data_IF_059075277955
#
_entry.id   IF_059075277955
#
_cell.length_a   1.000
_cell.length_b   1.000
_cell.length_c   1.000
_cell.angle_alpha   90.00
_cell.angle_beta   90.00
_cell.angle_gamma   90.00
#
_symmetry.space_group_name_H-M   'P 1'
#
loop_
_entity.id
_entity.type
_entity.pdbx_description
1 polymer ?
#
# COMPACT_ATOMS: atom_id res chain seq x y z
N UNK A 1 2.86 -3.40 -16.77
CA UNK A 1 2.71 -2.36 -15.80
C UNK A 1 1.25 -1.59 -15.74
N UNK A 2 0.77 -1.60 -16.69
CA UNK A 2 -1.07 -0.82 -16.14
C UNK A 2 -1.34 -1.73 -15.44
N UNK A 3 -1.96 -3.14 -15.75
CA UNK A 3 -2.55 -4.04 -15.02
C UNK A 3 -2.30 -3.84 -13.44
N UNK A 4 -0.65 -3.94 -13.32
CA UNK A 4 -0.43 -4.11 -11.58
C UNK A 4 -0.20 -2.80 -11.16
N UNK A 5 -0.51 -1.70 -11.38
CA UNK A 5 -0.96 -0.07 -11.02
C UNK A 5 -2.54 -0.23 -10.67
N UNK A 6 -3.04 -0.86 -11.45
CA UNK A 6 -4.85 -1.24 -11.08
C UNK A 6 -5.10 -2.06 -9.67
N UNK A 7 -4.32 -2.70 -9.56
CA UNK A 7 -4.19 -3.65 -8.41
C UNK A 7 -3.64 -3.07 -7.07
N UNK A 8 -3.43 -2.18 -7.23
CA UNK A 8 -2.97 -1.61 -6.05
C UNK A 8 -3.96 -1.36 -4.97
N UNK A 9 -4.03 -0.90 -3.66
CA UNK A 9 -4.84 -0.90 -2.53
C UNK A 9 -3.99 0.09 -1.27
N UNK A 10 -4.60 1.25 -1.13
CA UNK A 10 -4.07 2.39 -0.14
C UNK A 10 -4.89 1.58 1.13
N UNK A 11 -3.94 0.63 2.18
CA UNK A 11 -4.26 0.82 3.54
C UNK A 11 -4.39 1.41 4.48
N UNK A 12 -3.23 2.38 3.77
CA UNK A 12 -3.96 4.03 4.78
C UNK A 12 -5.08 5.05 5.21
N UNK A 13 -5.53 4.58 3.70
CA UNK A 13 -6.81 5.70 3.55
C UNK A 13 -7.81 4.57 3.58
N UNK A 14 -7.93 3.54 3.57
CA UNK A 14 -8.90 2.62 4.42
C UNK A 14 -8.58 2.16 5.94
N UNK A 15 -8.25 2.54 6.72
CA UNK A 15 -7.82 2.92 8.05
C UNK A 15 -8.45 3.80 8.72
N UNK A 16 -7.69 5.06 7.58
CA UNK A 16 -8.62 6.19 7.76
C UNK A 16 -9.95 6.35 7.84
N UNK A 17 -10.70 6.13 6.97
CA UNK A 17 -12.05 6.06 6.69
C UNK A 17 -12.84 5.11 7.37
N UNK A 18 -12.12 3.93 7.79
CA UNK A 18 -12.77 2.83 9.00
C UNK A 18 -12.90 3.71 9.80
N UNK A 19 -11.79 4.04 10.58
CA UNK A 19 -11.61 5.19 11.42
C UNK A 19 -13.11 6.27 12.15
N UNK A 20 -13.07 7.03 10.67
CA UNK A 20 -14.05 8.08 10.43
C UNK A 20 -15.42 7.43 11.17
N UNK A 21 -15.73 6.39 9.93
CA UNK A 21 -16.51 5.60 10.32
C UNK A 21 -17.01 4.81 11.26
N UNK A 22 -15.91 4.64 12.79
CA UNK A 22 -16.36 3.80 13.63
C UNK A 22 -16.33 2.53 13.27
N UNK A 23 -15.46 1.75 12.39
CA UNK A 23 -16.38 0.36 12.08
C UNK A 23 -14.70 -0.05 12.23
N UNK A 24 -13.09 0.40 12.11
CA UNK A 24 -12.24 -0.13 12.45
C UNK A 24 -11.99 -1.80 13.03
N UNK A 25 -12.63 -1.68 14.51
CA UNK A 25 -12.67 -2.81 15.33
C UNK A 25 -13.79 -4.28 14.99
N UNK A 26 -14.63 -3.40 13.65
CA UNK A 26 -15.55 -5.00 13.58
C UNK A 26 -14.71 -5.72 12.73
N UNK A 27 -15.52 -6.97 12.12
CA UNK A 27 -15.30 -8.45 11.50
C UNK A 27 -15.33 -7.50 9.94
N UNK A 28 -15.36 -6.89 9.50
CA UNK A 28 -15.75 -6.50 8.22
C UNK A 28 -14.47 -5.49 7.75
N UNK A 29 -14.09 -4.65 9.37
CA UNK A 29 -13.20 -4.06 8.72
C UNK A 29 -11.87 -4.54 9.16
N UNK A 30 -11.77 -5.59 9.90
CA UNK A 30 -10.82 -6.73 10.07
C UNK A 30 -10.55 -7.25 8.94
N UNK A 31 -11.26 -7.56 8.06
CA UNK A 31 -11.04 -8.39 6.62
C UNK A 31 -10.84 -7.32 5.58
N UNK A 32 -11.27 -6.00 5.44
CA UNK A 32 -10.84 -5.19 4.96
C UNK A 32 -9.05 -4.84 4.88
N UNK A 33 -8.48 -4.67 6.39
CA UNK A 33 -7.03 -4.36 6.47
C UNK A 33 -6.04 -5.90 6.23
N UNK A 34 -6.72 -7.00 6.45
CA UNK A 34 -6.06 -7.93 6.03
C UNK A 34 -6.01 -8.36 4.52
N UNK A 35 -6.93 -8.27 3.78
CA UNK A 35 -7.07 -8.17 2.85
C UNK A 35 -5.74 -7.37 1.62
N UNK A 36 -6.19 -5.65 2.45
CA UNK A 36 -5.07 -4.91 2.08
C UNK A 36 -3.58 -5.69 2.02
N UNK A 37 -3.39 -5.58 3.51
CA UNK A 37 -1.82 -6.21 3.92
C UNK A 37 -1.63 -7.32 3.48
N UNK A 38 -2.06 -7.86 2.72
CA UNK A 38 -1.99 -9.12 1.75
C UNK A 38 -1.72 -8.57 0.32
N UNK A 39 -2.35 -7.64 -0.29
CA UNK A 39 -2.22 -6.94 -1.57
C UNK A 39 -0.86 -6.22 -1.26
N UNK A 40 -0.32 -5.52 -0.35
CA UNK A 40 0.98 -4.71 -0.31
C UNK A 40 1.80 -5.73 -0.71
N UNK A 41 1.76 -6.95 -0.28
CA UNK A 41 2.77 -8.24 -0.68
C UNK A 41 2.96 -8.18 -1.96
N UNK A 42 2.09 -8.23 -2.25
CA UNK A 42 1.78 -8.47 -4.15
C UNK A 42 2.05 -7.12 -5.26
N UNK A 43 1.93 -5.67 -3.90
CA UNK A 43 2.36 -4.16 -4.87
C UNK A 43 3.72 -4.72 -4.48
N UNK A 44 4.37 -4.96 -3.48
CA UNK A 44 6.07 -4.70 -3.38
C UNK A 44 6.73 -5.74 -4.53
N UNK A 45 6.21 -7.15 -4.07
CA UNK A 45 6.70 -8.21 -5.62
C UNK A 45 6.61 -7.15 -7.08
N UNK A 46 5.48 -7.07 -7.41
CA UNK A 46 5.47 -6.21 -8.68
C UNK A 46 5.91 -5.07 -8.86
N UNK A 47 6.39 -4.04 -7.53
CA UNK A 47 7.57 -2.96 -8.07
C UNK A 47 8.47 -3.51 -8.07
N UNK A 48 8.89 -4.68 -7.77
CA UNK A 48 10.30 -5.55 -7.75
C UNK A 48 10.58 -5.94 -9.50
N UNK A 49 9.46 -6.57 -9.70
CA UNK A 49 9.08 -6.80 -11.52
C UNK A 49 9.39 -5.46 -12.05
N UNK A 50 8.78 -4.63 -12.23
CA UNK A 50 8.94 -3.33 -13.04
C UNK A 50 10.36 -2.45 -13.00
N UNK A 51 10.69 -2.90 -11.20
CA UNK A 51 11.85 -2.45 -11.30
C UNK A 51 13.08 -2.93 -12.04
N UNK A 52 13.21 -4.54 -11.98
CA UNK A 52 13.93 -5.05 -13.08
C UNK A 52 13.68 -5.19 -14.81
N UNK A 53 12.51 -4.72 -15.27
CA UNK A 53 12.02 -4.66 -16.54
C UNK A 53 12.74 -3.19 -16.80
N UNK A 54 12.54 -2.02 -16.25
CA UNK A 54 12.96 -1.17 -16.22
C UNK A 54 14.87 -1.15 -16.78
N UNK A 55 15.60 -2.26 -15.83
CA UNK A 55 16.94 -2.50 -16.10
C UNK A 55 17.33 -3.03 -16.72
N UNK A 56 16.82 -3.02 -18.14
CA UNK A 56 16.62 -4.39 -19.35
C UNK A 56 16.67 -5.71 -18.86
N UNK A 57 16.48 -6.33 -17.58
CA UNK A 57 17.04 -7.51 -17.31
C UNK A 57 16.95 -8.29 -18.00
N UNK A 58 17.65 -9.44 -18.22
CA UNK A 58 18.32 -10.32 -19.16
C UNK A 58 17.52 -12.05 -18.25
N UNK A 59 16.99 -12.75 -18.95
CA UNK A 59 16.45 -14.36 -17.97
C UNK A 59 17.32 -14.66 -17.25
N UNK A 60 18.72 -14.25 -17.55
CA UNK A 60 20.00 -14.76 -16.65
C UNK A 60 19.85 -13.91 -15.38
N UNK A 61 19.13 -12.95 -15.79
CA UNK A 61 19.08 -11.81 -14.42
C UNK A 61 18.34 -12.11 -13.17
N UNK A 62 16.94 -12.59 -13.80
CA UNK A 62 15.89 -13.04 -13.34
C UNK A 62 15.83 -14.06 -12.62
N UNK A 63 16.92 -14.88 -12.62
CA UNK A 63 17.40 -16.18 -12.38
C UNK A 63 18.26 -16.11 -11.01
N UNK A 64 18.83 -14.81 -10.71
CA UNK A 64 19.64 -13.96 -9.98
C UNK A 64 18.88 -13.57 -8.81
N UNK A 65 17.15 -13.19 -9.05
CA UNK A 65 16.67 -12.34 -7.98
C UNK A 65 16.66 -13.22 -6.72
N UNK A 66 16.54 -13.97 -6.72
CA UNK A 66 16.06 -15.21 -5.43
C UNK A 66 17.58 -15.35 -4.71
N UNK A 67 18.68 -15.30 -5.28
CA UNK A 67 20.16 -15.41 -4.10
C UNK A 67 20.26 -13.93 -3.79
N UNK A 68 19.66 -12.67 -4.51
CA UNK A 68 20.01 -11.19 -4.00
C UNK A 68 19.01 -10.82 -3.21
N UNK A 69 17.44 -11.32 -3.59
CA UNK A 69 16.63 -11.23 -2.09
C UNK A 69 16.89 -12.16 -0.64
N UNK A 70 18.54 -12.91 -0.66
CA UNK A 70 18.00 -13.84 0.53
C UNK A 70 19.87 -13.01 0.96
N UNK A 71 20.18 -12.32 0.04
CA UNK A 71 21.52 -11.85 0.91
C UNK A 71 20.85 -10.38 1.27
N UNK A 72 20.13 -9.65 0.78
CA UNK A 72 19.34 -8.89 0.97
C UNK A 72 18.76 -8.96 2.67
N UNK A 73 18.12 -9.68 2.32
CA UNK A 73 17.38 -10.38 3.89
C UNK A 73 18.49 -10.78 4.72
N UNK A 74 19.71 -11.12 4.65
CA UNK A 74 20.63 -11.56 6.17
C UNK A 74 21.14 -10.22 5.59
N UNK A 75 21.28 -9.09 4.78
CA UNK A 75 22.01 -7.45 5.33
C UNK A 75 20.84 -6.81 5.95
N UNK A 76 19.75 -6.97 5.89
CA UNK A 76 18.41 -6.46 6.48
C UNK A 76 18.61 -6.73 7.85
N UNK A 77 18.71 -8.04 8.37
CA UNK A 77 18.40 -8.80 9.42
C UNK A 77 20.02 -8.35 10.68
N UNK A 78 21.00 -7.95 9.55
CA UNK A 78 21.95 -7.78 10.41
C UNK A 78 21.82 -6.58 10.95
N UNK A 79 21.26 -5.30 9.84
CA UNK A 79 21.12 -4.11 9.86
C UNK A 79 20.14 -3.84 11.18
N UNK A 80 18.84 -4.81 11.35
CA UNK A 80 17.72 -4.65 12.55
C UNK A 80 18.70 -4.95 13.54
N UNK A 81 19.25 -5.47 13.76
CA UNK A 81 19.91 -6.28 15.14
C UNK A 81 20.82 -4.80 15.72
N UNK A 82 21.52 -3.77 14.41
CA UNK A 82 22.65 -3.11 14.74
C UNK A 82 21.73 -1.94 14.86
N UNK A 83 20.21 -1.36 14.26
CA UNK A 83 19.92 -0.46 14.65
C UNK A 83 19.20 -0.37 15.55
N UNK A 84 18.43 -1.48 16.37
CA UNK A 84 17.83 -1.75 17.53
C UNK A 84 19.23 -1.79 18.97
N UNK A 85 20.12 -1.98 18.77
CA UNK A 85 21.20 -1.56 19.99
C UNK A 85 21.65 -0.07 19.77
N UNK A 86 21.31 0.26 18.46
CA UNK A 86 22.10 1.46 18.49
C UNK A 86 20.93 3.17 18.81
N UNK A 87 19.43 2.68 18.61
CA UNK A 87 18.98 3.34 19.36
C UNK A 87 18.66 3.10 20.87
N UNK A 88 18.56 1.95 21.35
CA UNK A 88 18.55 1.87 22.79
C UNK A 88 19.88 2.64 23.59
N UNK A 89 21.37 2.38 23.03
CA UNK A 89 22.18 3.09 23.68
C UNK A 89 22.18 4.71 23.07
N UNK A 90 21.53 5.08 22.36
CA UNK A 90 21.39 6.61 22.21
C UNK A 90 20.14 6.88 23.09
N UNK A 91 19.82 6.28 23.58
CA UNK A 91 18.21 6.52 24.51
C UNK A 91 18.80 6.34 25.65
N UNK A 92 19.92 5.37 25.98
CA UNK A 92 20.19 5.37 27.16
C UNK A 92 21.33 6.35 27.61
N UNK A 93 22.11 7.41 26.86
CA UNK A 93 23.09 8.04 26.72
C UNK A 93 22.73 9.73 26.57
N UNK A 94 21.08 9.38 26.94
CA UNK A 94 19.94 10.80 26.67
C UNK A 94 20.31 11.87 25.75
N UNK A 95 20.80 11.07 24.38
CA UNK A 95 19.95 11.26 22.75
C UNK A 95 19.00 12.06 22.91
N UNK A 96 19.02 13.33 22.16
CA UNK A 96 17.62 13.99 21.53
C UNK A 96 17.08 13.66 20.46
N UNK A 97 15.79 13.94 20.47
CA UNK A 97 14.46 13.47 19.61
C UNK A 97 15.46 13.78 18.37
N UNK A 98 16.22 14.78 17.85
CA UNK A 98 16.74 15.06 16.77
C UNK A 98 17.77 14.14 16.34
N UNK A 99 18.82 13.45 16.85
CA UNK A 99 19.24 12.48 16.87
C UNK A 99 19.20 11.65 16.45
N UNK A 100 17.97 10.53 17.33
CA UNK A 100 17.49 9.36 17.08
C UNK A 100 16.60 9.80 15.96
N UNK A 101 15.56 10.79 15.10
CA UNK A 101 14.96 10.88 14.24
C UNK A 101 15.97 10.83 13.16
N UNK A 102 17.13 11.18 13.49
CA UNK A 102 18.08 11.36 12.26
C UNK A 102 18.71 10.02 12.09
N UNK A 103 18.83 9.15 12.69
CA UNK A 103 19.52 7.42 12.82
C UNK A 103 18.56 6.79 12.49
N UNK A 104 17.16 6.98 12.18
CA UNK A 104 16.19 6.49 11.56
C UNK A 104 16.44 6.58 10.02
N UNK A 105 16.10 7.72 9.64
CA UNK A 105 16.44 8.55 7.95
C UNK A 105 17.36 8.09 7.69
N UNK A 106 18.87 8.02 8.38
CA UNK A 106 20.16 7.59 7.52
C UNK A 106 19.71 5.77 7.54
N UNK A 107 19.04 5.30 8.35
CA UNK A 107 18.97 3.56 8.45
C UNK A 107 17.80 3.20 7.44
N UNK A 108 16.83 3.97 6.92
CA UNK A 108 15.90 3.56 5.79
C UNK A 108 16.74 4.06 4.45
N UNK A 109 17.62 5.16 4.65
CA UNK A 109 18.36 5.78 3.37
C UNK A 109 19.48 4.33 2.79
N UNK A 110 20.26 4.28 3.75
CA UNK A 110 21.57 3.02 4.02
C UNK A 110 20.65 1.70 3.56
N UNK A 111 19.41 1.20 3.77
CA UNK A 111 18.79 -0.16 3.49
C UNK A 111 18.68 0.34 1.95
N UNK A 112 17.82 1.32 1.45
CA UNK A 112 17.24 1.54 0.09
C UNK A 112 18.92 1.43 -0.84
N UNK A 113 19.73 2.06 -0.56
CA UNK A 113 20.82 1.87 -1.21
C UNK A 113 21.58 0.73 -1.35
N UNK A 114 21.24 0.15 -0.52
CA UNK A 114 22.07 -1.60 -0.39
C UNK A 114 20.61 -2.25 -1.34
N UNK A 115 19.84 -2.01 -0.92
CA UNK A 115 18.89 -2.90 -1.85
C UNK A 115 18.81 -2.66 -3.59
N UNK A 116 18.93 -1.31 -3.93
CA UNK A 116 19.93 -0.55 -5.10
C UNK A 116 20.66 -1.17 -5.51
N UNK A 117 22.03 -1.25 -5.01
CA UNK A 117 23.01 -2.02 -4.86
C UNK A 117 23.00 -3.82 -5.36
N UNK A 118 22.08 -4.20 -5.12
CA UNK A 118 21.46 -5.60 -5.11
C UNK A 118 20.66 -5.36 -6.07
N UNK A 119 20.38 -4.27 -7.26
CA UNK A 119 19.61 -4.59 -7.96
C UNK A 119 18.06 -4.85 -7.97
N UNK A 120 17.82 -5.01 -6.37
CA UNK A 120 16.37 -4.96 -5.96
C UNK A 120 15.31 -4.11 -6.07
N UNK A 121 16.23 -2.76 -6.25
CA UNK A 121 15.37 -1.57 -6.03
C UNK A 121 15.27 -0.84 -4.66
N UNK A 122 15.73 0.50 -4.90
CA UNK A 122 15.67 1.48 -3.51
C UNK A 122 14.37 1.67 -2.98
N UNK A 123 13.18 1.07 -3.61
CA UNK A 123 11.98 1.41 -2.72
C UNK A 123 11.54 0.07 -1.75
N UNK A 124 12.40 -0.96 -2.28
CA UNK A 124 11.99 -2.17 -1.41
C UNK A 124 12.73 -1.69 -0.41
N UNK A 125 14.07 -1.75 -0.50
CA UNK A 125 15.06 -1.27 0.80
C UNK A 125 14.55 -0.13 1.74
N UNK A 126 13.72 0.70 1.33
CA UNK A 126 12.97 1.81 1.77
C UNK A 126 11.94 1.20 2.83
N UNK A 127 11.02 0.59 1.81
CA UNK A 127 9.61 -0.11 3.04
C UNK A 127 10.14 -1.12 3.90
N UNK A 128 10.89 -2.38 3.52
CA UNK A 128 11.70 -3.02 4.46
C UNK A 128 12.31 -2.46 5.56
N UNK A 129 13.36 -1.19 5.16
CA UNK A 129 13.87 -0.41 6.13
C UNK A 129 12.97 0.20 7.22
N UNK A 130 11.64 0.71 6.75
CA UNK A 130 10.31 0.99 7.54
C UNK A 130 10.02 0.46 8.31
N UNK A 131 9.31 -1.05 7.92
CA UNK A 131 8.83 -2.40 8.90
C UNK A 131 9.56 -2.57 9.80
N UNK A 132 11.35 -2.93 9.70
CA UNK A 132 12.31 -3.53 10.51
C UNK A 132 12.39 -2.02 11.56
N UNK A 133 11.99 -0.70 11.19
CA UNK A 133 12.16 0.66 11.94
C UNK A 133 11.19 0.35 12.74
N UNK A 134 9.81 -0.27 12.55
CA UNK A 134 8.57 -0.12 13.27
C UNK A 134 8.52 -1.02 14.74
N UNK A 135 9.56 -2.18 14.15
CA UNK A 135 9.71 -3.33 14.99
C UNK A 135 10.87 -3.03 16.19
N UNK A 136 12.12 -1.77 16.09
CA UNK A 136 12.93 -1.86 16.60
C UNK A 136 12.55 -0.46 17.68
N UNK A 137 11.42 0.51 17.18
CA UNK A 137 10.94 1.59 18.13
C UNK A 137 10.36 0.94 18.70
N UNK A 138 9.51 -0.09 18.66
CA UNK A 138 9.04 -0.82 20.20
C UNK A 138 9.69 -1.23 21.47
N UNK A 139 11.11 -1.07 21.68
CA UNK A 139 11.68 -1.70 22.46
C UNK A 139 12.66 -0.29 22.82
N UNK A 140 11.89 1.14 22.79
CA UNK A 140 12.45 2.15 23.43
C UNK A 140 10.89 2.33 24.10
N UNK A 141 11.32 3.65 24.93
CA UNK A 141 10.71 4.10 26.00
C UNK A 141 9.45 4.70 24.79
N UNK A 142 8.51 4.52 25.71
CA UNK A 142 7.09 4.89 24.72
C UNK A 142 6.96 6.53 24.74
N UNK A 143 7.55 7.27 25.45
CA UNK A 143 7.73 8.75 24.88
C UNK A 143 8.31 9.08 23.99
N UNK A 144 9.57 8.70 24.06
CA UNK A 144 10.25 8.24 22.62
C UNK A 144 9.58 7.80 21.27
N UNK A 145 9.37 6.42 21.47
CA UNK A 145 8.33 6.29 20.23
C UNK A 145 7.30 7.04 19.83
N UNK A 146 6.82 7.62 20.81
CA UNK A 146 5.45 8.54 20.47
C UNK A 146 5.79 10.08 19.66
N UNK A 147 7.01 10.23 20.11
CA UNK A 147 7.45 11.42 19.34
C UNK A 147 8.25 11.55 18.44
N UNK A 148 9.05 10.18 17.93
CA UNK A 148 9.57 9.56 16.93
C UNK A 148 8.29 9.28 15.68
N UNK A 149 7.14 8.41 15.91
CA UNK A 149 5.81 8.58 15.06
C UNK A 149 5.59 9.90 15.20
N UNK A 150 5.39 10.86 15.80
CA UNK A 150 4.39 12.30 15.23
C UNK A 150 5.80 13.04 14.55
N UNK A 151 7.02 13.18 14.62
CA UNK A 151 8.17 13.63 13.74
C UNK A 151 7.94 13.14 12.43
N UNK A 152 7.97 11.44 12.33
CA UNK A 152 8.55 10.83 11.61
C UNK A 152 6.51 11.48 10.42
N UNK A 153 5.87 11.52 11.11
CA UNK A 153 4.22 11.88 10.59
C UNK A 153 4.13 13.19 10.00
N UNK A 154 4.67 14.19 10.50
CA UNK A 154 5.38 15.54 10.33
C UNK A 154 5.67 15.43 9.33
N UNK A 155 7.15 15.24 8.93
CA UNK A 155 7.88 15.29 8.28
C UNK A 155 7.29 14.53 6.66
N UNK A 156 7.08 13.23 7.21
CA UNK A 156 6.30 12.85 5.82
C UNK A 156 4.54 13.09 5.06
N UNK A 157 3.83 13.38 6.06
CA UNK A 157 2.70 13.53 5.78
C UNK A 157 2.64 15.12 5.80
N UNK A 158 3.74 15.97 6.24
CA UNK A 158 3.23 17.96 6.15
C UNK A 158 4.19 18.72 5.08
N UNK A 159 5.32 17.39 4.52
CA UNK A 159 6.18 17.46 3.51
C UNK A 159 6.58 16.97 2.26
N UNK A 160 6.90 15.69 2.67
CA UNK A 160 7.09 14.35 1.42
C UNK A 160 5.73 14.20 0.69
N UNK A 161 4.97 13.93 1.23
CA UNK A 161 3.70 13.80 0.76
C UNK A 161 3.38 14.72 -0.14
N UNK A 162 3.00 16.10 -0.05
CA UNK A 162 3.06 17.15 -0.66
C UNK A 162 3.94 16.98 -2.10
N UNK A 163 5.27 17.33 -1.62
CA UNK A 163 6.23 17.49 -2.52
C UNK A 163 5.95 16.30 -3.87
N UNK A 164 5.92 14.91 -3.26
CA UNK A 164 5.17 13.87 -4.20
C UNK A 164 3.98 14.31 -5.20
N UNK A 165 3.32 14.60 -4.44
CA UNK A 165 1.78 14.97 -5.22
C UNK A 165 2.24 15.83 -6.02
N UNK A 166 2.44 17.14 -6.04
CA UNK A 166 3.22 18.24 -7.08
C UNK A 166 3.81 17.28 -7.90
N UNK A 167 4.50 16.54 -7.78
CA UNK A 167 5.44 15.91 -8.73
C UNK A 167 4.78 14.78 -9.60
N UNK A 168 3.38 14.48 -9.23
CA UNK A 168 2.88 13.58 -10.22
C UNK A 168 2.16 14.76 -10.48
N UNK A 169 1.85 15.48 -10.39
CA UNK A 169 0.65 16.75 -10.73
C UNK A 169 1.49 17.90 -11.88
N UNK A 170 2.77 17.21 -12.09
CA UNK A 170 3.62 18.35 -12.94
C UNK A 170 3.62 17.24 -14.33
N UNK A 171 3.46 15.94 -13.65
CA UNK A 171 3.67 15.27 -14.72
C UNK A 171 2.52 14.66 -15.32
N UNK A 172 0.92 14.95 -14.65
CA UNK A 172 -0.05 15.58 -15.49
C UNK A 172 -0.70 16.18 -16.50
N UNK A 173 -1.20 15.48 -17.74
CA UNK A 173 -1.65 15.95 -18.62
C UNK A 173 -3.40 15.73 -18.68
N UNK A 174 -3.52 17.10 -18.43
CA UNK A 174 -5.33 17.76 -18.29
C UNK A 174 -6.09 17.43 -19.25
N UNK A 175 -5.39 17.61 -21.08
CA UNK A 175 -5.98 17.49 -21.91
C UNK A 175 -6.35 15.62 -22.81
N UNK A 176 -5.77 14.73 -21.20
CA UNK A 176 -5.92 13.74 -21.80
C UNK A 176 -7.14 13.06 -21.25
N UNK A 177 -7.96 13.62 -20.56
CA UNK A 177 -9.47 14.02 -20.01
C UNK A 177 -10.25 14.30 -21.10
N UNK A 178 -9.99 14.83 -21.91
CA UNK A 178 -10.60 15.29 -23.26
C UNK A 178 -10.33 14.31 -24.06
N UNK A 179 -8.98 14.14 -24.75
CA UNK A 179 -8.26 13.25 -26.14
C UNK A 179 -8.22 11.98 -26.04
N UNK A 180 -8.49 11.47 -24.25
CA UNK A 180 -8.44 9.94 -24.78
C UNK A 180 -9.55 9.63 -23.61
N UNK A 181 -10.49 10.15 -23.33
CA UNK A 181 -11.71 10.46 -22.38
C UNK A 181 -12.06 8.85 -22.13
N UNK A 182 -12.07 7.84 -23.58
CA UNK A 182 -12.91 6.81 -23.72
C UNK A 182 -11.38 5.58 -22.71
N UNK A 183 -9.76 5.91 -23.03
CA UNK A 183 -8.57 5.29 -22.29
C UNK A 183 -9.38 5.45 -20.38
N UNK A 184 -9.53 6.41 -20.22
CA UNK A 184 -10.23 7.26 -18.98
C UNK A 184 -11.26 6.23 -18.11
N UNK A 185 -12.22 6.02 -18.84
CA UNK A 185 -13.34 6.02 -18.18
C UNK A 185 -13.77 4.32 -18.43
N UNK A 186 -12.50 3.70 -19.52
CA UNK A 186 -12.10 2.34 -19.63
C UNK A 186 -11.22 2.37 -18.16
N UNK A 187 -10.91 2.63 -17.79
CA UNK A 187 -9.53 2.78 -16.77
C UNK A 187 -9.81 2.93 -15.34
N UNK A 188 -10.94 3.49 -15.06
CA UNK A 188 -12.08 3.65 -14.28
C UNK A 188 -12.96 2.70 -14.18
N UNK A 189 -13.60 1.99 -15.01
CA UNK A 189 -14.36 1.08 -15.14
C UNK A 189 -14.03 -0.18 -14.69
N UNK A 190 -13.00 -0.90 -15.45
CA UNK A 190 -11.97 -1.75 -14.94
C UNK A 190 -11.42 -2.21 -13.29
N UNK A 191 -11.56 -0.40 -13.19
CA UNK A 191 -10.48 -0.52 -11.66
C UNK A 191 -11.74 -1.14 -10.51
N UNK A 192 -12.95 -0.30 -11.16
CA UNK A 192 -13.95 -0.77 -10.14
C UNK A 192 -14.35 -2.26 -10.17
N UNK A 193 -15.15 -2.44 -11.30
CA UNK A 193 -15.32 -3.59 -11.69
C UNK A 193 -14.31 -4.86 -11.09
N UNK A 194 -13.29 -4.46 -11.29
CA UNK A 194 -12.42 -5.68 -11.06
C UNK A 194 -12.07 -6.48 -9.69
N UNK A 195 -11.83 -4.80 -9.12
CA UNK A 195 -11.71 -4.96 -7.49
C UNK A 195 -13.07 -5.56 -7.17
N UNK A 196 -14.36 -5.11 -7.44
CA UNK A 196 -15.65 -5.52 -6.56
C UNK A 196 -15.97 -7.01 -7.59
N UNK A 197 -15.75 -7.25 -8.57
CA UNK A 197 -15.52 -8.65 -8.88
C UNK A 197 -15.11 -9.55 -8.06
N UNK A 198 -13.20 -9.43 -8.39
CA UNK A 198 -12.79 -10.22 -7.58
C UNK A 198 -12.92 -10.31 -6.11
N UNK A 199 -13.88 -9.86 -5.22
CA UNK A 199 -14.24 -10.02 -3.57
C UNK A 199 -15.66 -11.16 -4.22
N UNK A 200 -16.41 -10.56 -5.31
CA UNK A 200 -17.48 -11.26 -4.91
C UNK A 200 -17.27 -12.77 -5.68
N UNK A 201 -16.52 -12.85 -6.32
CA UNK A 201 -15.51 -14.49 -6.70
C UNK A 201 -15.49 -15.18 -5.44
N UNK A 202 -14.94 -14.81 -4.68
CA UNK A 202 -14.96 -15.28 -3.55
C UNK A 202 -16.10 -16.05 -2.20
N UNK A 203 -16.83 -15.27 -2.63
CA UNK A 203 -18.43 -15.40 -2.06
C UNK A 203 -18.05 -17.35 -1.21
N UNK A 204 -18.10 -17.81 -2.44
CA UNK A 204 -18.28 -19.86 -1.84
C UNK A 204 -16.84 -20.04 -0.85
N UNK A 205 -16.31 -19.82 -1.15
CA UNK A 205 -14.93 -19.89 -0.49
C UNK A 205 -14.76 -18.75 1.04
N UNK A 206 -15.82 -18.30 1.38
CA UNK A 206 -15.88 -17.19 2.38
C UNK A 206 -17.01 -17.08 3.35
N UNK A 207 -17.05 -16.88 4.36
CA UNK A 207 -18.43 -16.55 5.64
C UNK A 207 -19.10 -15.40 5.70
N UNK A 208 -18.55 -14.45 4.68
CA UNK A 208 -18.79 -13.13 4.02
C UNK A 208 -20.03 -13.13 3.20
N UNK A 209 -21.58 -12.30 3.66
CA UNK A 209 -22.38 -11.95 3.02
C UNK A 209 -21.62 -11.55 1.64
N UNK A 210 -22.53 -11.70 0.52
CA UNK A 210 -22.92 -10.46 -0.69
C UNK A 210 -22.64 -9.34 -0.37
N UNK A 211 -23.37 -8.88 0.46
CA UNK A 211 -23.37 -7.75 0.91
C UNK A 211 -21.88 -7.18 1.15
N UNK A 212 -21.33 -7.80 1.71
CA UNK A 212 -20.39 -7.36 2.96
C UNK A 212 -18.57 -7.34 1.16
N UNK A 213 -18.87 -8.44 1.00
CA UNK A 213 -17.91 -8.62 -0.14
C UNK A 213 -18.01 -7.59 -1.47
N UNK A 214 -19.36 -7.25 -1.49
CA UNK A 214 -19.47 -5.71 -2.29
C UNK A 214 -19.25 -4.67 -1.63
N UNK A 215 -19.08 -4.73 -0.72
CA UNK A 215 -18.62 -3.18 -0.02
C UNK A 215 -16.73 -3.14 0.62
N UNK A 216 -16.43 -4.54 0.81
CA UNK A 216 -15.03 -5.30 0.71
C UNK A 216 -14.30 -4.64 -0.71
N UNK A 217 -15.28 -4.85 -2.24
CA UNK A 217 -14.53 -4.28 -3.15
C UNK A 217 -14.71 -2.60 -3.76
N UNK A 218 -15.35 -2.47 -2.61
CA UNK A 218 -15.21 -0.89 -2.84
C UNK A 218 -14.45 -0.33 -2.23
N UNK A 219 -13.89 -1.04 -0.86
CA UNK A 219 -12.71 0.10 -0.19
C UNK A 219 -11.59 -0.78 -0.50
N UNK A 220 -11.31 -1.88 -1.32
CA UNK A 220 -10.14 -2.23 -2.14
C UNK A 220 -10.39 -1.33 -3.45
N UNK A 221 -11.24 -0.28 -3.39
CA UNK A 221 -10.68 0.75 -4.57
C UNK A 221 -10.05 1.46 -3.82
N UNK A 222 -9.65 1.91 -2.90
CA UNK A 222 -9.20 2.90 -2.07
C UNK A 222 -7.73 3.17 -2.90
N UNK A 223 -7.21 4.11 -3.57
CA UNK A 223 -6.19 4.50 -3.53
C UNK A 223 -5.24 5.09 -2.88
N UNK A 224 -4.05 5.37 -3.32
CA UNK A 224 -2.98 6.15 -2.90
C UNK A 224 -1.55 6.51 -3.10
N UNK A 225 -0.73 6.88 -2.54
CA UNK A 225 0.90 7.25 -3.18
C UNK A 225 1.42 5.83 -4.14
N UNK A 226 1.35 4.62 -3.28
CA UNK A 226 2.18 3.14 -3.87
C UNK A 226 1.82 3.03 -5.41
N UNK A 227 0.55 3.47 -5.70
CA UNK A 227 0.04 3.02 -6.96
C UNK A 227 0.33 4.47 -7.92
N UNK A 228 0.76 5.86 -7.68
CA UNK A 228 0.95 6.86 -8.30
C UNK A 228 2.55 6.58 -8.76
N UNK A 229 3.43 6.20 -7.42
CA UNK A 229 4.97 5.85 -7.54
C UNK A 229 5.27 4.79 -8.36
N UNK A 230 4.12 3.60 -8.85
CA UNK A 230 4.19 2.31 -10.09
C UNK A 230 4.22 3.27 -11.21
N UNK A 231 2.75 3.99 -11.63
CA UNK A 231 2.70 4.94 -12.53
C UNK A 231 4.09 6.03 -12.78
N UNK A 232 4.21 6.49 -11.82
CA UNK A 232 5.05 7.64 -11.94
C UNK A 232 6.48 7.29 -12.36
N UNK A 233 7.00 5.82 -12.02
CA UNK A 233 8.24 5.17 -12.25
C UNK A 233 8.05 4.55 -13.76
N UNK A 234 6.95 4.12 -13.82
CA UNK A 234 6.65 3.35 -14.99
C UNK A 234 6.88 4.26 -16.04
N UNK A 235 6.16 5.64 -16.08
CA UNK A 235 6.20 6.66 -17.34
C UNK A 235 7.29 7.16 -16.88
N UNK A 236 8.23 7.52 -16.06
CA UNK A 236 9.66 7.98 -16.15
C UNK A 236 10.42 7.03 -17.22
N UNK A 237 10.45 5.66 -17.04
CA UNK A 237 11.21 4.98 -17.81
C UNK A 237 10.29 4.09 -18.86
N UNK A 238 9.77 5.40 -19.48
CA UNK A 238 9.13 5.57 -20.87
C UNK A 238 8.53 3.62 -21.18
N UNK A 239 8.15 2.68 -19.91
CA UNK A 239 7.29 2.22 -19.79
C UNK A 239 5.76 2.05 -20.19
N UNK A 240 4.69 3.12 -20.30
CA UNK A 240 4.02 3.91 -20.19
C UNK A 240 3.92 5.02 -21.17
N UNK A 241 3.45 5.38 -21.55
CA UNK A 241 2.85 6.65 -22.02
C UNK A 241 2.22 7.79 -21.36
N UNK A 242 2.27 9.18 -21.76
CA UNK A 242 1.76 10.15 -20.74
C UNK A 242 -0.06 9.81 -20.71
N UNK A 243 -0.76 9.22 -21.59
CA UNK A 243 -2.00 9.20 -21.77
C UNK A 243 -2.15 8.13 -20.35
N UNK A 244 -1.55 7.14 -20.55
CA UNK A 244 -1.54 6.16 -19.83
C UNK A 244 -1.28 6.44 -17.96
N UNK A 245 -0.68 7.01 -18.11
CA UNK A 245 0.06 7.73 -17.31
C UNK A 245 -1.33 8.63 -16.02
N UNK A 246 -1.28 9.49 -17.20
CA UNK A 246 -2.73 10.78 -16.73
C UNK A 246 -4.03 9.75 -16.50
N UNK A 247 -4.55 8.71 -17.28
CA UNK A 247 -5.99 8.22 -16.57
C UNK A 247 -5.69 7.61 -15.49
N UNK A 248 -4.48 7.07 -15.16
CA UNK A 248 -4.22 6.20 -13.99
C UNK A 248 -4.29 7.44 -12.33
N UNK A 249 -4.12 8.68 -12.99
CA UNK A 249 -3.90 9.18 -11.58
C UNK A 249 -5.11 10.11 -11.73
N UNK A 250 -5.89 10.43 -12.69
CA UNK A 250 -7.19 10.70 -12.53
C UNK A 250 -8.13 9.60 -11.93
N UNK A 251 -7.77 8.40 -12.60
CA UNK A 251 -8.47 7.24 -12.16
C UNK A 251 -8.07 7.09 -10.62
N UNK A 252 -7.31 7.42 -10.08
CA UNK A 252 -7.09 7.24 -8.38
C UNK A 252 -7.44 8.21 -7.48
N UNK A 253 -7.47 9.46 -8.42
CA UNK A 253 -8.22 10.43 -7.55
C UNK A 253 -9.86 10.26 -7.42
N UNK A 254 -10.06 9.62 -8.75
CA UNK A 254 -12.15 9.22 -8.52
C UNK A 254 -12.34 8.34 -7.74
N UNK A 255 -11.50 7.04 -7.77
CA UNK A 255 -11.89 6.34 -6.74
C UNK A 255 -11.38 6.05 -5.21
N UNK A 256 -11.09 6.88 -5.16
CA UNK A 256 -10.50 7.68 -3.87
C UNK A 256 -11.89 8.38 -2.95
N UNK A 257 -12.22 9.62 -3.62
CA UNK A 257 -13.31 10.50 -3.52
C UNK A 257 -14.28 9.37 -3.65
N UNK A 258 -14.82 8.25 -4.16
CA UNK A 258 -15.91 7.55 -4.44
C UNK A 258 -16.43 6.95 -3.48
N UNK A 259 -15.13 6.33 -2.91
CA UNK A 259 -14.95 5.08 -2.37
C UNK A 259 -15.58 5.33 -0.51
N UNK A 260 -15.15 6.33 0.02
CA UNK A 260 -15.87 6.36 1.17
C UNK A 260 -16.86 6.89 1.37
N UNK A 261 -17.67 7.37 0.35
CA UNK A 261 -18.84 7.94 0.27
C UNK A 261 -20.19 6.67 -0.08
N UNK A 262 -19.60 5.85 -0.37
CA UNK A 262 -20.16 4.40 -0.41
C UNK A 262 -20.06 3.82 0.42
N UNK A 263 -18.84 3.46 1.18
CA UNK A 263 -18.86 2.61 2.28
C UNK A 263 -19.94 3.31 3.14
N UNK A 264 -19.76 4.41 3.46
CA UNK A 264 -20.16 5.76 4.56
C UNK A 264 -21.65 4.95 4.32
N UNK A 265 -22.26 5.07 3.26
CA UNK A 265 -23.68 4.70 2.70
C UNK A 265 -24.18 3.52 3.13
N UNK A 266 -23.60 2.80 2.59
CA UNK A 266 -23.58 0.98 2.87
C UNK A 266 -24.18 0.77 4.66
N UNK A 267 -22.74 1.48 5.22
CA UNK A 267 -22.84 1.29 6.85
C UNK A 267 -24.24 1.90 7.45
N UNK A 268 -24.27 3.25 6.72
CA UNK A 268 -25.20 4.17 7.69
C UNK A 268 -27.23 3.25 7.26
N UNK A 269 -27.14 2.89 5.75
CA UNK A 269 -28.11 1.33 5.57
C UNK A 269 -28.11 0.70 5.82
N UNK A 270 -27.40 -0.18 6.58
CA UNK A 270 -27.16 -1.32 6.96
C UNK A 270 -26.07 -1.62 8.37
N UNK A 271 -26.73 -0.91 9.45
CA UNK A 271 -25.63 -0.88 10.72
C UNK A 271 -24.98 -2.63 11.11
N UNK A 272 -25.89 -3.52 10.71
CA UNK A 272 -25.35 -4.82 10.97
C UNK A 272 -24.02 -5.25 9.99
N UNK A 273 -24.10 -4.59 9.06
CA UNK A 273 -23.18 -4.96 7.67
C UNK A 273 -21.48 -5.39 8.72
N UNK A 274 -21.14 -3.97 9.14
CA UNK A 274 -19.95 -4.78 9.72
C UNK A 274 -19.79 -5.64 10.84
N UNK A 275 -21.04 -6.37 10.97
CA UNK A 275 -20.41 -7.44 12.57
C UNK A 275 -21.47 -8.61 11.96
N UNK A 276 -22.16 -8.80 10.87
CA UNK A 276 -23.10 -10.20 10.44
C UNK A 276 -22.23 -11.22 9.93
N UNK A 277 -22.90 -12.39 10.75
CA UNK A 277 -22.29 -13.62 9.98
C UNK A 277 -23.14 -14.17 8.95
N UNK A 278 -22.69 -14.75 7.70
CA UNK A 278 -23.55 -15.43 6.71
C UNK A 278 -24.44 -16.60 7.84
N UNK A 279 -25.87 -16.59 7.76
CA UNK A 279 -26.52 -17.66 8.00
C UNK A 279 -26.28 -18.97 7.38
N UNK A 280 -25.59 -19.61 7.75
CA UNK A 280 -25.36 -20.78 6.82
C UNK A 280 -26.83 -21.81 6.62
N UNK A 281 -27.05 -21.70 5.89
CA UNK A 281 -28.18 -22.17 5.11
C UNK A 281 -28.32 -23.44 5.62
N UNK A 282 -29.39 -23.53 6.61
CA UNK A 282 -29.81 -25.15 7.17
C UNK A 282 -30.08 -25.92 6.53
N UNK A 283 -29.26 -26.82 5.69
CA UNK A 283 -29.04 -28.11 5.15
C UNK A 283 -30.04 -28.59 5.93
N UNK A 284 -31.49 -28.54 5.88
CA UNK A 284 -32.83 -29.22 6.27
C UNK A 284 -32.39 -30.95 6.12
N UNK A 285 -31.55 -31.61 6.90
CA UNK A 285 -31.38 -33.08 6.95
C UNK A 285 -33.04 -33.23 7.49
N UNK A 286 -33.94 -33.53 7.15
CA UNK A 286 -34.90 -34.35 7.17
C UNK A 286 -34.65 -35.89 7.25
N UNK A 287 -34.91 -35.64 8.96
CA UNK A 287 -34.28 -37.17 9.47
C UNK A 287 -35.79 -38.25 8.71
N UNK A 288 -35.57 -39.07 7.47
CA UNK A 288 -36.20 -40.48 8.02
C UNK A 288 -35.67 -41.34 7.97
#
# INVERSE_FOLDING_TARGET
VFGGALMVTSEGTNVKVLMDLNSLNTRLGAVILAAGAVDDVFEVTFLSLVTVMVKGGNLIELAKIPLELVIFAAVAFVAFKIIGKALSYMESNGGDETGLFSLVIIFILVLAALSELLQIGYLIGAIIGGFLLQISVRNIRKSHERNMIKVTNLVTLGFMVPFFFVNVGINFDINVLYSSSTLLIATVMIAFIGKILGTIIVEPFSNLTLKQLYYTGWAMNSRGAAELVIALVAFRNSLIPVEVFSALVAMSLITTLVFPAVLARGISENPGLMNSYRKNGTRNRKNT
#
